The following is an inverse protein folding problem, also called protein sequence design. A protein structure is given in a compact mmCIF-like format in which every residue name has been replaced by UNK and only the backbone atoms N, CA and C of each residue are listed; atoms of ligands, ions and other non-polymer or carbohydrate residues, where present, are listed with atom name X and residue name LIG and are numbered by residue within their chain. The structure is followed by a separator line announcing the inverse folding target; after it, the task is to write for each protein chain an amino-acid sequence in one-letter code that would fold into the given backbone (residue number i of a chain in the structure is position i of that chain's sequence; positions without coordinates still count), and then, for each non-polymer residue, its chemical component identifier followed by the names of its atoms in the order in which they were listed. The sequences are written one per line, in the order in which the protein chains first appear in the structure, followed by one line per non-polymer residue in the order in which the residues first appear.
data_IF_396173495239
#
_entry.id   IF_396173495239
#
_cell.length_a   1.000
_cell.length_b   1.000
_cell.length_c   1.000
_cell.angle_alpha   90.00
_cell.angle_beta   90.00
_cell.angle_gamma   90.00
#
_symmetry.space_group_name_H-M   'P 1'
#
loop_
_entity.id
_entity.type
_entity.pdbx_description
1 polymer ?
#
# COMPACT_ATOMS: atom_id res chain seq x y z
N UNK A 1 12.81 10.77 -19.20
CA UNK A 1 11.74 11.66 -19.85
C UNK A 1 10.07 11.10 -18.29
N UNK A 2 10.38 11.99 -17.26
CA UNK A 2 9.04 11.40 -16.32
C UNK A 2 7.63 11.46 -17.17
N UNK A 3 7.06 10.56 -17.09
CA UNK A 3 6.20 9.99 -18.16
C UNK A 3 4.99 10.28 -16.79
N UNK A 4 3.97 11.21 -16.63
CA UNK A 4 3.35 11.77 -16.44
C UNK A 4 2.25 10.33 -15.68
N UNK A 5 2.22 9.21 -15.22
CA UNK A 5 1.47 8.50 -15.80
C UNK A 5 0.29 8.29 -15.32
N UNK A 6 -0.62 9.53 -14.80
CA UNK A 6 -2.22 10.03 -15.01
C UNK A 6 -2.48 8.83 -13.56
N UNK A 7 -2.17 8.12 -12.85
CA UNK A 7 -2.65 7.00 -11.44
C UNK A 7 -3.24 8.07 -10.57
N UNK A 8 -4.36 7.86 -9.93
CA UNK A 8 -5.00 8.54 -9.26
C UNK A 8 -5.45 8.17 -8.15
N UNK A 9 -5.39 8.75 -6.75
CA UNK A 9 -5.93 7.90 -5.55
C UNK A 9 -7.15 8.32 -4.72
N UNK A 10 -8.60 8.07 -4.95
CA UNK A 10 -9.92 8.97 -4.84
C UNK A 10 -9.98 7.76 -3.70
N UNK A 11 -10.72 8.76 -2.29
CA UNK A 11 -11.31 8.42 -1.43
C UNK A 11 -12.70 8.83 -0.80
N UNK A 12 -13.73 7.76 -1.08
CA UNK A 12 -15.12 8.23 -0.90
C UNK A 12 -15.79 6.83 0.25
N UNK A 13 -16.67 7.59 0.71
CA UNK A 13 -17.41 6.67 1.61
C UNK A 13 -16.40 5.30 2.62
N UNK A 14 -15.52 5.67 2.71
CA UNK A 14 -14.39 4.65 3.59
C UNK A 14 -14.22 3.41 2.56
N UNK A 15 -14.17 3.86 1.20
CA UNK A 15 -13.53 3.60 0.33
C UNK A 15 -12.37 4.14 -0.65
N UNK A 16 -11.39 3.03 -1.40
CA UNK A 16 -10.36 4.09 -2.17
C UNK A 16 -10.34 3.31 -3.51
N UNK A 17 -10.06 4.83 -4.22
CA UNK A 17 -10.16 3.89 -5.65
C UNK A 17 -8.95 4.64 -6.26
N UNK A 18 -8.14 3.46 -6.88
CA UNK A 18 -6.86 3.93 -7.64
C UNK A 18 -7.44 3.61 -8.80
N UNK A 19 -7.09 4.44 -10.04
CA UNK A 19 -7.42 4.50 -11.19
C UNK A 19 -6.06 4.59 -12.02
N UNK A 20 -5.63 3.47 -12.81
CA UNK A 20 -4.36 3.68 -13.76
C UNK A 20 -4.84 3.13 -15.45
N UNK A 21 -3.93 4.13 -15.68
CA UNK A 21 -4.48 3.99 -17.63
C UNK A 21 -2.94 3.87 -17.98
N UNK A 22 -3.35 3.13 -19.41
CA UNK A 22 -2.50 2.98 -20.09
C UNK A 22 -2.74 2.70 -21.43
N UNK A 23 -2.16 3.27 -22.90
CA UNK A 23 -2.24 3.06 -23.71
C UNK A 23 -1.96 2.05 -24.58
N UNK A 24 -2.51 1.44 -25.81
CA UNK A 24 -1.82 -0.28 -25.85
C UNK A 24 -2.40 0.31 -27.59
N UNK A 25 -1.14 -0.18 -28.40
CA UNK A 25 -1.06 -0.45 -29.70
C UNK A 25 -2.00 -1.51 -30.28
N UNK A 26 -2.97 -2.17 -29.94
CA UNK A 26 -4.00 -3.10 -30.06
C UNK A 26 -5.21 -2.45 -30.11
N UNK A 27 -6.37 -2.92 -30.70
CA UNK A 27 -7.55 -2.78 -30.87
C UNK A 27 -8.29 -3.29 -29.60
N UNK A 28 -9.67 -2.68 -29.00
CA UNK A 28 -9.88 -3.20 -27.80
C UNK A 28 -10.81 -4.78 -27.59
N UNK A 29 -10.84 -5.01 -28.71
CA UNK A 29 -11.03 -6.77 -29.28
C UNK A 29 -10.30 -7.40 -28.69
N UNK A 30 -8.92 -7.17 -29.37
CA UNK A 30 -7.58 -7.90 -28.92
C UNK A 30 -7.22 -7.65 -27.79
N UNK A 31 -7.92 -6.35 -27.22
CA UNK A 31 -7.19 -6.38 -25.19
C UNK A 31 -8.41 -7.17 -24.52
N UNK A 32 -9.41 -6.86 -24.96
CA UNK A 32 -11.17 -7.50 -24.60
C UNK A 32 -10.35 -9.15 -24.15
N UNK A 33 -9.92 -10.16 -25.26
CA UNK A 33 -9.90 -11.40 -24.73
C UNK A 33 -8.64 -11.96 -24.03
N UNK A 34 -7.64 -10.41 -23.80
CA UNK A 34 -6.71 -10.82 -22.86
C UNK A 34 -7.40 -10.31 -21.44
N UNK A 35 -8.15 -9.23 -21.40
CA UNK A 35 -8.83 -9.22 -19.92
C UNK A 35 -10.10 -10.38 -19.64
N UNK A 36 -10.19 -11.09 -20.74
CA UNK A 36 -11.57 -12.37 -20.21
C UNK A 36 -11.22 -13.40 -20.53
N UNK A 37 -10.59 -14.09 -21.56
CA UNK A 37 -10.30 -14.96 -21.71
C UNK A 37 -8.96 -15.65 -20.66
N UNK A 38 -9.59 -17.19 -20.22
CA UNK A 38 -8.35 -17.77 -19.09
C UNK A 38 -6.77 -17.94 -19.31
N UNK A 39 -6.80 -18.48 -20.77
CA UNK A 39 -5.35 -18.58 -21.12
C UNK A 39 -4.43 -16.85 -21.26
N UNK A 40 -5.15 -16.20 -22.12
CA UNK A 40 -4.36 -14.78 -22.00
C UNK A 40 -4.22 -14.39 -20.72
N UNK A 41 -5.32 -14.01 -19.68
CA UNK A 41 -5.62 -13.56 -18.44
C UNK A 41 -4.13 -13.78 -17.53
N UNK A 42 -4.22 -15.35 -17.24
CA UNK A 42 -3.14 -16.17 -16.56
C UNK A 42 -1.49 -15.73 -16.71
N UNK A 43 -1.45 -14.85 -17.90
CA UNK A 43 0.15 -14.46 -18.60
C UNK A 43 0.48 -12.82 -17.85
N UNK A 44 -0.62 -12.64 -17.64
CA UNK A 44 -0.58 -11.04 -16.71
C UNK A 44 -0.90 -10.56 -15.23
N UNK A 45 -2.02 -11.33 -15.07
CA UNK A 45 -2.66 -11.33 -13.88
C UNK A 45 -1.99 -11.87 -12.56
N UNK A 46 -2.22 -11.45 -11.38
CA UNK A 46 -1.54 -12.06 -10.51
C UNK A 46 -1.87 -13.36 -9.98
N UNK A 47 -2.94 -14.07 -10.66
CA UNK A 47 -3.92 -15.18 -10.36
C UNK A 47 -3.87 -16.22 -11.71
N UNK A 48 -4.40 -16.93 -11.91
CA UNK A 48 -5.34 -17.76 -12.59
C UNK A 48 -6.42 -17.15 -12.24
N UNK A 49 -7.32 -17.42 -13.34
CA UNK A 49 -9.18 -16.53 -13.13
C UNK A 49 -10.08 -17.03 -14.21
N UNK A 50 -10.97 -17.65 -13.68
CA UNK A 50 -11.85 -17.82 -14.38
C UNK A 50 -13.43 -17.33 -13.90
N UNK A 51 -13.98 -16.73 -15.18
CA UNK A 51 -15.08 -15.82 -14.78
C UNK A 51 -16.37 -16.24 -16.27
N UNK A 52 -17.75 -16.68 -15.46
CA UNK A 52 -18.44 -16.72 -16.67
C UNK A 52 -18.58 -15.62 -17.16
N UNK A 53 -19.07 -15.43 -18.56
CA UNK A 53 -19.34 -13.88 -19.22
C UNK A 53 -20.71 -13.26 -19.33
N UNK A 54 -20.89 -13.06 -17.97
CA UNK A 54 -22.47 -12.76 -17.69
C UNK A 54 -22.49 -11.68 -16.28
N UNK A 55 -23.09 -10.39 -16.41
CA UNK A 55 -23.34 -10.28 -14.90
C UNK A 55 -24.25 -11.43 -13.78
N UNK A 56 -24.06 -10.98 -12.66
CA UNK A 56 -24.08 -12.19 -11.81
C UNK A 56 -23.15 -13.71 -12.31
N UNK A 57 -22.34 -13.57 -12.75
CA UNK A 57 -21.64 -14.65 -13.48
C UNK A 57 -20.97 -14.36 -12.17
N UNK A 58 -20.33 -16.23 -12.18
CA UNK A 58 -19.34 -16.24 -10.61
C UNK A 58 -17.97 -15.92 -11.36
N UNK A 59 -16.53 -15.56 -10.75
CA UNK A 59 -15.17 -15.44 -10.85
C UNK A 59 -14.67 -16.08 -9.66
N UNK A 60 -13.46 -16.97 -9.51
CA UNK A 60 -12.27 -17.63 -9.67
C UNK A 60 -11.28 -17.51 -9.52
N UNK A 61 -9.81 -16.87 -8.36
CA UNK A 61 -9.36 -16.96 -8.30
C UNK A 61 -7.99 -17.87 -8.11
N UNK A 62 -7.84 -19.17 -8.60
CA UNK A 62 -7.08 -20.47 -7.92
C UNK A 62 -6.16 -19.79 -8.30
N UNK A 63 -4.98 -20.29 -7.23
CA UNK A 63 -3.85 -20.18 -6.95
C UNK A 63 -2.83 -20.94 -7.72
N UNK A 64 -1.98 -20.32 -8.92
CA UNK A 64 -0.56 -21.30 -9.32
C UNK A 64 -0.43 -22.39 -8.52
N UNK A 65 -0.26 -23.14 -8.97
CA UNK A 65 0.35 -24.39 -8.67
C UNK A 65 -0.93 -25.08 -7.43
N UNK A 66 -2.15 -24.77 -6.96
CA UNK A 66 -2.90 -25.74 -6.22
C UNK A 66 -2.72 -25.17 -4.79
N UNK A 67 -2.55 -24.72 -4.42
CA UNK A 67 -1.21 -24.41 -3.02
C UNK A 67 -2.71 -23.66 -2.39
N UNK A 68 -3.96 -23.86 -1.65
CA UNK A 68 -5.03 -22.42 -0.86
C UNK A 68 -6.23 -23.06 -1.82
N UNK A 69 -7.18 -22.39 -0.72
CA UNK A 69 -8.59 -22.21 -1.35
C UNK A 69 -8.67 -20.67 -2.10
N UNK A 70 -9.48 -21.33 -3.37
CA UNK A 70 -9.44 -19.96 -4.03
C UNK A 70 -10.41 -19.04 -3.98
N UNK A 71 -9.54 -18.08 -4.32
CA UNK A 71 -10.89 -16.86 -3.37
C UNK A 71 -12.03 -16.98 -4.63
N UNK A 72 -13.29 -16.60 -4.58
CA UNK A 72 -14.55 -16.64 -4.92
C UNK A 72 -14.84 -15.19 -5.13
N UNK A 73 -15.58 -14.20 -6.11
CA UNK A 73 -16.03 -13.48 -6.97
C UNK A 73 -17.09 -13.39 -7.61
N UNK A 74 -17.76 -11.92 -8.08
CA UNK A 74 -18.94 -12.81 -9.20
C UNK A 74 -18.67 -11.02 -9.84
N UNK A 75 -19.20 -11.32 -10.84
CA UNK A 75 -19.38 -10.34 -12.04
C UNK A 75 -20.55 -9.35 -11.69
N UNK A 76 -19.75 -8.30 -11.70
CA UNK A 76 -20.57 -6.96 -11.51
C UNK A 76 -20.90 -5.82 -12.87
N UNK A 77 -20.31 -6.39 -13.61
CA UNK A 77 -20.11 -5.27 -15.20
C UNK A 77 -19.97 -6.09 -16.53
N UNK A 78 -20.69 -6.42 -17.33
CA UNK A 78 -19.99 -7.27 -18.49
C UNK A 78 -20.94 -6.64 -19.92
N UNK A 79 -20.08 -5.58 -20.24
CA UNK A 79 -20.54 -5.13 -21.74
C UNK A 79 -18.97 -5.17 -22.81
N UNK A 80 -19.21 -6.45 -23.55
CA UNK A 80 -18.08 -6.75 -24.42
C UNK A 80 -18.40 -5.29 -25.65
N UNK A 81 -16.92 -5.07 -26.39
CA UNK A 81 -15.80 -5.18 -25.50
C UNK A 81 -15.06 -3.73 -24.65
N UNK A 82 -15.81 -2.93 -23.97
CA UNK A 82 -15.80 -2.07 -23.45
C UNK A 82 -15.37 -2.43 -22.15
N UNK A 83 -16.18 -2.84 -21.09
CA UNK A 83 -16.39 -2.93 -19.79
C UNK A 83 -16.10 -4.33 -19.24
N UNK A 84 -15.63 -4.79 -18.66
CA UNK A 84 -15.45 -5.80 -17.67
C UNK A 84 -15.55 -5.54 -16.04
N UNK A 85 -16.05 -5.93 -14.94
CA UNK A 85 -16.32 -5.77 -13.19
C UNK A 85 -16.26 -6.24 -12.83
N UNK A 86 -15.58 -7.21 -11.82
CA UNK A 86 -15.45 -7.94 -10.85
C UNK A 86 -15.22 -7.90 -9.50
N UNK A 87 -15.91 -8.04 -8.65
CA UNK A 87 -15.38 -8.52 -6.98
C UNK A 87 -14.02 -9.30 -7.12
N UNK A 88 -13.17 -8.76 -6.15
CA UNK A 88 -11.88 -9.76 -5.80
C UNK A 88 -12.12 -9.72 -4.32
N UNK A 89 -12.54 -10.79 -3.47
CA UNK A 89 -13.18 -10.70 -2.16
C UNK A 89 -13.72 -9.32 -1.70
N UNK A 90 -13.03 -8.63 -0.73
CA UNK A 90 -14.08 -7.22 -0.45
C UNK A 90 -14.05 -6.17 -1.50
N UNK A 91 -12.91 -6.59 -2.36
CA UNK A 91 -12.56 -5.27 -3.41
C UNK A 91 -13.43 -5.63 -4.77
N UNK A 92 -13.26 -4.20 -5.62
CA UNK A 92 -13.95 -4.30 -6.62
C UNK A 92 -12.68 -4.13 -8.03
N UNK A 93 -12.95 -5.06 -8.98
CA UNK A 93 -11.97 -4.12 -10.23
C UNK A 93 -13.20 -4.10 -11.39
N UNK A 94 -12.61 -3.14 -11.84
CA UNK A 94 -13.25 -2.52 -13.07
C UNK A 94 -12.28 -2.58 -13.84
N UNK A 95 -12.47 -3.01 -15.32
CA UNK A 95 -11.66 -2.90 -16.50
C UNK A 95 -12.45 -2.32 -17.44
N UNK A 96 -11.65 -0.89 -18.31
CA UNK A 96 -12.60 0.05 -19.35
C UNK A 96 -11.72 0.16 -20.59
N UNK A 97 -12.74 -0.18 -21.68
CA UNK A 97 -11.53 0.29 -23.06
C UNK A 97 -12.40 1.01 -23.80
N UNK A 98 -11.44 2.09 -24.03
CA UNK A 98 -11.59 3.19 -24.83
C UNK A 98 -10.92 2.87 -26.27
N UNK A 99 -11.66 2.90 -27.60
CA UNK A 99 -10.80 2.90 -28.77
C UNK A 99 -10.32 4.43 -28.80
N UNK A 100 -9.03 4.02 -29.27
CA UNK A 100 -8.32 5.17 -29.98
C UNK A 100 -7.29 5.47 -31.03
N UNK A 101 -7.15 6.17 -31.73
CA UNK A 101 -6.97 6.44 -33.35
C UNK A 101 -5.73 5.18 -33.35
N UNK A 102 -4.62 4.74 -32.93
CA UNK A 102 -3.66 3.71 -33.17
C UNK A 102 -3.87 2.64 -31.71
N UNK A 103 -4.92 2.29 -31.67
CA UNK A 103 -5.11 0.94 -30.57
C UNK A 103 -6.03 1.64 -29.71
N UNK A 104 -6.19 1.59 -28.48
CA UNK A 104 -6.89 1.59 -27.46
C UNK A 104 -6.67 1.85 -25.93
N UNK A 105 -7.33 2.16 -25.22
CA UNK A 105 -6.60 3.20 -23.52
C UNK A 105 -7.09 2.28 -23.02
N UNK A 106 -6.76 1.13 -22.07
CA UNK A 106 -6.90 0.41 -20.76
C UNK A 106 -7.36 1.13 -19.97
N UNK A 107 -8.36 1.22 -19.18
CA UNK A 107 -8.17 1.89 -17.57
C UNK A 107 -8.52 0.99 -16.46
N UNK A 108 -8.06 0.20 -15.69
CA UNK A 108 -8.22 -0.26 -14.22
C UNK A 108 -8.62 0.61 -13.59
N UNK A 109 -9.47 0.77 -12.84
CA UNK A 109 -9.62 1.22 -11.09
C UNK A 109 -9.84 -0.44 -10.28
N UNK A 110 -9.46 -0.34 -9.35
CA UNK A 110 -9.57 -0.91 -8.07
C UNK A 110 -10.03 -0.22 -7.09
N UNK A 111 -10.98 -0.48 -6.59
CA UNK A 111 -11.64 -0.05 -5.00
C UNK A 111 -11.38 -1.04 -4.12
N UNK A 112 -11.11 -0.37 -2.78
CA UNK A 112 -10.47 -1.32 -1.79
C UNK A 112 -10.62 -0.63 -0.51
N UNK A 113 -10.57 -1.22 0.74
CA UNK A 113 -10.50 -0.58 2.07
C UNK A 113 -9.82 0.20 2.41
N UNK A 114 -8.46 -0.83 2.35
CA UNK A 114 -7.22 -0.51 2.95
C UNK A 114 -6.34 0.73 2.30
N UNK A 115 -7.29 1.86 2.38
CA UNK A 115 -5.95 3.08 1.44
C UNK A 115 -4.23 2.91 1.86
N UNK A 116 -3.80 2.75 3.76
CA UNK A 116 -2.72 2.85 3.36
C UNK A 116 -1.96 1.77 2.61
N UNK A 117 -2.57 0.71 2.26
CA UNK A 117 -1.84 -0.49 1.01
C UNK A 117 -2.09 0.09 -0.29
N UNK A 118 -2.80 1.04 -0.85
CA UNK A 118 -2.43 1.74 -2.16
C UNK A 118 -1.71 1.63 -2.89
N UNK A 119 -0.06 1.77 -2.29
CA UNK A 119 1.41 2.08 -3.48
C UNK A 119 1.90 0.45 -3.16
N UNK A 120 1.01 -0.42 -3.07
CA UNK A 120 1.43 -1.88 -2.60
C UNK A 120 0.52 -2.11 -3.73
N UNK A 121 -0.54 -1.80 -4.04
CA UNK A 121 -1.65 -2.63 -5.11
C UNK A 121 -1.63 -1.63 -6.26
N UNK A 122 -0.59 -0.56 -6.68
CA UNK A 122 -0.34 0.28 -7.72
C UNK A 122 0.86 -0.41 -8.35
N UNK A 123 2.10 -0.49 -7.47
CA UNK A 123 2.98 -0.87 -8.06
C UNK A 123 3.13 -2.48 -8.32
N UNK A 124 1.89 -3.63 -7.67
CA UNK A 124 1.45 -4.80 -8.16
C UNK A 124 0.90 -4.86 -9.66
N UNK A 125 -0.09 -3.43 -10.31
CA UNK A 125 -0.57 -3.80 -10.88
C UNK A 125 0.41 -3.16 -12.02
N UNK A 126 1.32 -1.99 -11.91
CA UNK A 126 2.07 -1.50 -12.91
C UNK A 126 2.81 -3.01 -13.26
N UNK A 127 3.60 -3.66 -12.52
CA UNK A 127 3.99 -5.02 -12.85
C UNK A 127 2.98 -6.10 -13.28
N UNK A 128 1.79 -6.48 -13.30
CA UNK A 128 0.88 -7.17 -13.90
C UNK A 128 0.85 -6.24 -15.63
N UNK A 129 0.37 -5.08 -15.28
CA UNK A 129 -0.43 -4.65 -16.63
C UNK A 129 0.57 -4.34 -17.41
N UNK A 130 2.07 -4.10 -17.41
CA UNK A 130 2.86 -4.65 -17.86
C UNK A 130 2.98 -5.46 -18.87
N UNK A 131 2.41 -6.79 -18.40
CA UNK A 131 2.66 -7.79 -19.18
C UNK A 131 1.44 -8.10 -20.23
N UNK A 132 0.62 -7.13 -20.41
CA UNK A 132 -0.47 -7.16 -21.30
C UNK A 132 -0.14 -6.80 -22.92
N UNK A 133 1.12 -5.92 -22.98
CA UNK A 133 1.33 -5.49 -24.45
C UNK A 133 2.53 -6.68 -24.58
N UNK A 134 3.58 -7.50 -24.16
CA UNK A 134 3.75 -8.06 -24.61
C UNK A 134 3.22 -9.55 -24.64
N UNK A 135 2.26 -10.15 -24.52
CA UNK A 135 1.64 -10.91 -24.25
C UNK A 135 0.41 -11.12 -25.26
N UNK A 136 0.35 -9.53 -25.92
CA UNK A 136 -0.77 -9.43 -26.82
C UNK A 136 0.34 -9.37 -28.03
N UNK A 137 1.73 -9.49 -27.98
CA UNK A 137 2.40 -8.98 -28.91
C UNK A 137 3.07 -10.43 -29.16
N UNK A 138 2.84 -11.45 -28.08
CA UNK A 138 3.59 -12.48 -28.77
C UNK A 138 4.83 -12.96 -27.79
N UNK A 139 5.34 -11.86 -27.08
CA UNK A 139 6.60 -11.89 -26.09
C UNK A 139 6.16 -12.19 -24.64
N UNK A 140 7.67 -12.77 -24.50
CA UNK A 140 7.26 -12.97 -22.82
C UNK A 140 6.96 -11.64 -22.04
N UNK A 141 6.35 -11.96 -21.06
CA UNK A 141 6.40 -10.66 -20.36
C UNK A 141 7.09 -10.26 -19.20
N UNK A 142 7.71 -8.77 -18.96
CA UNK A 142 8.92 -8.40 -18.38
C UNK A 142 8.85 -8.92 -17.29
N UNK A 143 9.93 -9.36 -16.23
CA UNK A 143 9.73 -9.53 -14.83
C UNK A 143 9.30 -8.02 -14.56
N UNK A 144 9.18 -8.52 -12.79
CA UNK A 144 8.41 -7.36 -12.12
C UNK A 144 9.20 -5.80 -11.98
N UNK A 145 10.41 -5.86 -12.14
CA UNK A 145 11.25 -4.25 -12.30
C UNK A 145 11.52 -4.29 -10.53
N UNK A 146 11.90 -3.37 -9.84
CA UNK A 146 11.82 -3.20 -8.28
C UNK A 146 10.61 -2.22 -8.02
N UNK A 147 9.89 -3.50 -7.71
CA UNK A 147 8.43 -3.53 -6.92
C UNK A 147 8.48 -2.17 -5.82
N UNK A 148 9.99 -2.16 -5.12
CA UNK A 148 10.34 -1.59 -3.62
C UNK A 148 9.79 0.05 -4.10
N UNK A 149 11.00 0.29 -4.98
CA UNK A 149 11.40 1.51 -5.80
C UNK A 149 9.98 2.43 -6.24
N UNK A 150 9.00 1.11 -6.67
CA UNK A 150 7.67 1.64 -7.50
C UNK A 150 6.81 1.55 -6.21
N UNK A 151 6.84 0.74 -5.12
CA UNK A 151 5.74 1.17 -3.90
C UNK A 151 6.51 2.64 -3.28
N UNK A 152 7.43 2.97 -3.18
CA UNK A 152 8.06 3.72 -2.70
C UNK A 152 7.72 5.24 -3.65
N UNK A 153 7.56 5.48 -4.72
CA UNK A 153 6.96 6.20 -5.48
C UNK A 153 5.80 6.65 -5.49
N UNK A 154 4.77 5.46 -5.76
CA UNK A 154 3.55 6.00 -5.36
C UNK A 154 3.31 6.48 -3.97
N UNK A 155 3.92 5.88 -2.79
CA UNK A 155 3.36 6.51 -1.07
C UNK A 155 3.91 8.51 -1.63
N UNK A 156 5.05 8.81 -2.38
CA UNK A 156 4.73 10.66 -2.48
C UNK A 156 4.29 10.64 -3.31
N UNK A 157 3.54 10.00 -4.48
CA UNK A 157 2.36 10.54 -5.37
C UNK A 157 0.99 10.53 -4.99
N UNK A 158 0.39 9.92 -3.77
CA UNK A 158 -0.46 9.78 -3.60
C UNK A 158 -0.45 10.53 -2.10
N UNK A 159 0.63 10.62 -1.72
CA UNK A 159 0.89 11.19 0.12
C UNK A 159 0.36 10.57 0.37
N UNK A 160 0.83 9.26 0.52
CA UNK A 160 0.29 8.26 1.66
C UNK A 160 1.44 8.39 3.34
N UNK A 161 2.52 9.53 2.80
CA UNK A 161 3.33 9.38 3.94
C UNK A 161 2.86 10.84 4.99
N UNK A 162 1.99 10.87 4.55
CA UNK A 162 1.26 12.44 5.26
C UNK A 162 0.74 12.04 6.48
N UNK A 163 0.85 12.42 7.74
CA UNK A 163 0.01 12.23 9.22
C UNK A 163 -0.81 13.24 9.21
N UNK A 164 -1.86 12.81 9.72
CA UNK A 164 -3.12 13.36 10.44
C UNK A 164 -2.93 14.24 11.59
N UNK A 165 -3.79 14.98 11.86
CA UNK A 165 -3.74 15.64 13.70
C UNK A 165 -5.27 15.29 13.63
N UNK A 166 -5.46 15.18 15.32
CA UNK A 166 -6.95 14.84 15.73
C UNK A 166 -7.03 15.74 17.23
N UNK A 167 -7.63 16.85 16.94
CA UNK A 167 -7.83 17.57 18.17
C UNK A 167 -8.84 16.76 19.28
N UNK A 168 -7.66 16.76 20.05
CA UNK A 168 -8.81 16.45 21.76
C UNK A 168 -8.81 17.28 22.59
N UNK A 169 -9.84 16.70 23.31
CA UNK A 169 -10.43 17.70 24.52
C UNK A 169 -9.53 18.09 25.50
N UNK A 170 -8.20 17.48 24.78
CA UNK A 170 -6.92 18.33 25.56
C UNK A 170 -6.19 18.41 24.98
N UNK A 171 -5.49 19.04 24.16
CA UNK A 171 -4.27 18.80 23.23
C UNK A 171 -4.39 18.25 22.01
N UNK A 172 -3.42 17.59 20.75
CA UNK A 172 -3.66 16.69 20.08
C UNK A 172 -2.92 15.70 20.14
N UNK A 173 -3.86 14.35 18.93
CA UNK A 173 -2.72 13.42 18.75
C UNK A 173 -2.31 13.50 16.97
N UNK A 174 -1.07 13.37 16.76
CA UNK A 174 -1.00 12.79 15.76
C UNK A 174 -0.84 11.60 15.00
N UNK A 175 -0.77 11.25 13.96
CA UNK A 175 -1.23 9.80 13.43
C UNK A 175 -0.44 9.65 12.15
N UNK A 176 0.62 8.63 12.20
CA UNK A 176 1.06 8.04 10.81
C UNK A 176 0.52 6.63 10.62
N UNK A 177 0.15 6.57 9.51
CA UNK A 177 -0.17 4.98 9.01
C UNK A 177 0.04 4.69 7.70
N UNK A 178 1.09 3.99 7.76
CA UNK A 178 2.07 3.49 6.35
C UNK A 178 2.37 2.43 5.97
N UNK A 179 2.30 1.36 4.68
CA UNK A 179 2.67 0.86 4.70
C UNK A 179 4.19 0.63 4.24
N UNK A 180 5.03 -0.71 4.86
CA UNK A 180 6.25 -1.13 5.01
C UNK A 180 6.82 -1.75 3.72
N UNK A 181 8.05 -1.85 3.06
CA UNK A 181 8.09 -3.34 2.04
C UNK A 181 8.50 -4.30 2.71
N UNK A 182 9.05 -4.25 4.58
CA UNK A 182 9.31 -5.50 4.54
C UNK A 182 8.51 -5.77 5.87
N UNK A 183 9.14 -7.16 6.73
CA UNK A 183 8.26 -7.80 7.48
C UNK A 183 8.11 -7.05 9.23
N UNK A 184 7.10 -7.25 9.73
CA UNK A 184 7.66 -6.84 10.83
C UNK A 184 8.66 -6.80 11.91
N UNK A 185 8.79 -8.49 11.77
CA UNK A 185 9.99 -8.47 12.21
C UNK A 185 11.24 -7.66 11.90
N UNK A 186 11.81 -7.74 10.76
CA UNK A 186 12.82 -6.90 10.30
C UNK A 186 12.93 -5.19 10.38
N UNK A 187 11.85 -4.29 10.24
CA UNK A 187 11.19 -3.40 10.70
C UNK A 187 11.79 -3.26 12.13
N UNK A 188 11.57 -3.47 12.71
CA UNK A 188 11.68 -3.75 14.17
C UNK A 188 13.36 -3.84 14.87
N UNK A 189 13.77 -4.89 14.44
CA UNK A 189 15.33 -5.34 14.21
C UNK A 189 16.39 -3.64 14.00
N UNK A 190 15.48 -3.13 12.86
CA UNK A 190 15.89 -1.80 12.07
C UNK A 190 15.61 -0.55 13.30
N UNK A 191 14.78 -1.05 13.62
CA UNK A 191 14.63 0.37 14.82
C UNK A 191 15.36 -0.04 15.86
N UNK A 192 15.61 -1.49 16.21
CA UNK A 192 16.57 -1.20 17.70
C UNK A 192 18.31 -1.01 17.11
N UNK A 193 18.26 -0.89 15.93
CA UNK A 193 20.04 -0.32 15.55
C UNK A 193 21.00 -1.17 15.78
N UNK A 194 20.85 -2.65 16.10
CA UNK A 194 21.48 -3.54 17.09
C UNK A 194 22.19 -3.06 18.57
N UNK A 195 20.95 -2.78 18.97
CA UNK A 195 21.18 -2.69 20.74
C UNK A 195 20.36 -4.08 21.32
N UNK A 196 20.10 -3.97 22.38
CA UNK A 196 19.25 -5.27 22.97
C UNK A 196 18.73 -4.99 22.77
N UNK A 197 17.48 -6.13 23.19
CA UNK A 197 15.86 -6.07 23.01
C UNK A 197 15.48 -4.78 24.69
N UNK A 198 14.94 -3.95 24.55
CA UNK A 198 14.33 -2.53 25.70
C UNK A 198 13.46 -3.63 26.50
N UNK A 199 13.20 -2.99 27.81
CA UNK A 199 12.30 -3.98 28.86
C UNK A 199 11.24 -2.34 29.35
N UNK A 200 10.21 -2.75 29.81
CA UNK A 200 9.90 -1.67 30.80
C UNK A 200 10.46 -1.29 31.21
N UNK A 201 10.77 0.41 31.78
CA UNK A 201 11.53 0.88 32.97
C UNK A 201 12.71 1.65 31.91
N UNK A 202 12.87 0.50 31.30
CA UNK A 202 14.54 1.20 30.53
C UNK A 202 14.08 2.31 29.39
N UNK A 203 15.85 2.42 28.95
CA UNK A 203 15.64 3.85 27.69
C UNK A 203 15.04 3.06 26.66
N UNK A 204 14.45 3.88 25.79
CA UNK A 204 14.17 3.92 24.36
C UNK A 204 14.83 4.23 23.14
N UNK A 205 15.15 3.03 22.42
CA UNK A 205 16.26 2.97 21.65
C UNK A 205 15.88 4.04 20.66
N UNK A 206 17.33 4.73 19.89
CA UNK A 206 17.25 5.85 19.25
C UNK A 206 16.26 5.49 17.79
N UNK A 207 15.99 4.25 17.10
CA UNK A 207 15.01 3.95 16.88
C UNK A 207 13.81 4.35 16.58
N UNK A 208 13.43 4.46 17.75
CA UNK A 208 11.75 4.74 18.42
C UNK A 208 11.72 6.64 18.04
N UNK A 209 12.89 7.81 18.80
CA UNK A 209 12.56 8.73 19.17
C UNK A 209 12.76 9.66 17.80
N UNK A 210 12.69 11.13 18.53
CA UNK A 210 13.02 12.25 17.72
C UNK A 210 14.02 12.93 18.84
N UNK A 211 14.15 13.80 17.99
CA UNK A 211 15.41 14.87 18.94
C UNK A 211 14.38 16.30 19.66
N UNK A 212 13.25 16.39 19.33
CA UNK A 212 12.35 17.23 19.99
C UNK A 212 11.36 17.07 20.79
N UNK A 213 11.36 15.59 20.90
CA UNK A 213 10.47 15.37 21.99
C UNK A 213 11.65 14.37 22.77
N UNK A 214 11.73 15.16 24.19
CA UNK A 214 12.77 13.85 24.67
C UNK A 214 12.32 12.90 25.47
N UNK A 215 12.59 11.66 25.15
CA UNK A 215 11.84 10.22 25.46
C UNK A 215 11.88 9.84 26.84
N UNK A 216 10.88 9.82 27.81
CA UNK A 216 10.98 9.37 29.36
C UNK A 216 11.12 7.57 28.98
N UNK A 217 11.22 6.59 29.59
CA UNK A 217 11.21 5.09 30.27
C UNK A 217 10.46 4.18 29.26
N UNK A 218 10.81 3.40 28.65
CA UNK A 218 9.21 2.39 27.98
C UNK A 218 8.54 2.22 28.67
N UNK A 219 7.39 2.31 28.99
CA UNK A 219 5.80 2.20 29.50
C UNK A 219 5.39 1.41 29.19
N UNK A 220 5.25 1.00 27.72
CA UNK A 220 4.95 -0.40 27.10
C UNK A 220 5.40 -1.20 26.12
N UNK A 221 5.67 -2.67 26.42
CA UNK A 221 6.72 -3.43 25.28
C UNK A 221 5.74 -4.37 24.80
N UNK A 222 5.42 -4.98 23.55
CA UNK A 222 5.13 -6.28 23.02
C UNK A 222 6.40 -6.59 21.77
N UNK A 223 7.36 -7.08 21.95
CA UNK A 223 8.61 -7.44 20.80
C UNK A 223 7.85 -7.75 18.94
N UNK A 224 8.62 -7.24 18.73
CA UNK A 224 8.12 -7.07 17.51
C UNK A 224 6.62 -6.22 17.04
N UNK A 225 6.06 -6.12 17.96
CA UNK A 225 4.87 -5.14 17.76
C UNK A 225 4.59 -3.99 18.21
N UNK A 226 4.96 -3.65 19.46
CA UNK A 226 4.76 -2.49 20.20
C UNK A 226 5.30 -1.80 20.97
N UNK A 227 5.84 -0.64 20.81
CA UNK A 227 6.70 -0.26 22.35
C UNK A 227 6.14 1.29 21.95
N UNK A 228 5.63 1.67 23.82
CA UNK A 228 5.45 2.93 23.84
C UNK A 228 6.14 4.00 25.28
N UNK A 229 6.18 4.86 24.60
CA UNK A 229 6.73 5.57 25.97
C UNK A 229 6.31 6.75 26.40
N UNK A 230 6.35 8.21 27.55
CA UNK A 230 6.03 9.48 27.73
C UNK A 230 6.85 10.57 26.98
N UNK A 231 6.73 11.32 26.68
CA UNK A 231 8.29 12.31 26.15
C UNK A 231 7.55 13.56 27.01
N UNK A 232 8.69 13.76 27.36
CA UNK A 232 9.25 14.89 28.52
C UNK A 232 9.01 16.53 27.88
N UNK A 233 8.52 17.26 28.50
CA UNK A 233 8.45 18.83 28.51
C UNK A 233 8.95 19.14 30.14
N UNK A 234 10.22 20.38 29.62
CA UNK A 234 10.47 20.59 30.86
C UNK A 234 10.57 19.73 32.30
N UNK A 235 10.49 18.80 31.93
CA UNK A 235 10.71 17.53 32.98
C UNK A 235 10.04 17.01 33.46
N UNK A 236 8.67 17.42 32.54
CA UNK A 236 7.57 16.44 33.17
C UNK A 236 6.78 15.78 31.90
N UNK A 237 6.15 14.99 32.30
CA UNK A 237 5.34 14.16 31.03
C UNK A 237 4.26 14.75 30.52
N UNK A 238 4.49 14.85 29.10
CA UNK A 238 3.72 16.03 28.58
C UNK A 238 2.56 15.32 27.46
N UNK A 239 3.11 13.89 27.54
CA UNK A 239 2.10 12.75 26.50
C UNK A 239 3.21 11.66 25.99
N UNK A 240 2.58 10.39 24.90
CA UNK A 240 3.03 9.68 24.94
C UNK A 240 3.11 9.29 23.27
N UNK A 241 4.37 8.36 23.04
CA UNK A 241 4.73 7.87 21.50
C UNK A 241 4.19 6.93 21.85
N UNK A 242 3.55 6.41 20.75
CA UNK A 242 3.53 5.07 20.39
C UNK A 242 3.86 4.70 19.02
N UNK A 243 4.41 3.22 18.92
CA UNK A 243 4.86 2.51 18.17
C UNK A 243 4.32 1.39 17.70
N UNK A 244 3.47 0.72 16.55
CA UNK A 244 2.89 -0.63 16.62
C UNK A 244 3.25 -0.97 15.19
N UNK A 245 3.41 -2.46 14.67
CA UNK A 245 3.68 -3.10 13.69
C UNK A 245 2.86 -4.07 13.52
N UNK A 246 1.84 -4.27 12.62
CA UNK A 246 1.09 -5.30 12.36
C UNK A 246 1.54 -5.85 11.44
N UNK A 247 0.54 -6.65 10.68
CA UNK A 247 0.50 -7.23 9.27
C UNK A 247 0.12 -6.21 8.35
N UNK A 248 0.66 -5.67 6.93
CA UNK A 248 0.36 -4.76 6.55
C UNK A 248 -0.52 -6.00 4.71
N UNK A 249 -0.66 -5.08 4.01
CA UNK A 249 -0.76 -5.21 2.51
C UNK A 249 0.45 -6.27 2.15
N UNK A 250 0.28 -7.04 1.31
CA UNK A 250 1.15 -7.94 0.54
C UNK A 250 2.30 -8.56 1.68
N UNK A 251 3.78 -8.37 1.08
CA UNK A 251 4.61 -8.86 2.37
C UNK A 251 5.06 -7.74 3.75
N UNK A 252 4.66 -6.87 3.57
CA UNK A 252 5.33 -5.77 4.39
C UNK A 252 4.76 -5.40 6.11
N UNK A 253 5.15 -4.64 6.76
CA UNK A 253 4.43 -4.92 8.07
C UNK A 253 3.42 -3.28 7.76
N UNK A 254 2.00 -3.21 8.48
CA UNK A 254 1.54 -1.83 8.58
C UNK A 254 2.25 -1.47 9.91
N UNK A 255 2.52 0.29 9.57
CA UNK A 255 3.37 0.83 10.55
C UNK A 255 2.38 2.00 10.73
N UNK A 256 1.99 1.92 12.43
CA UNK A 256 0.72 2.88 12.67
C UNK A 256 1.66 3.36 14.12
N UNK A 257 2.03 4.89 13.80
CA UNK A 257 2.73 5.39 14.94
C UNK A 257 1.95 6.66 15.05
N UNK A 258 2.03 6.70 16.75
CA UNK A 258 1.17 7.98 16.80
C UNK A 258 1.60 9.10 18.33
N UNK A 259 1.88 10.50 18.18
CA UNK A 259 2.17 11.15 19.36
C UNK A 259 1.38 12.13 19.80
N UNK A 260 0.53 11.63 21.28
CA UNK A 260 0.10 12.91 21.76
C UNK A 260 1.36 14.15 22.41
N UNK A 261 0.05 15.06 22.30
CA UNK A 261 0.35 16.22 23.54
C UNK A 261 -0.29 17.36 23.54
N UNK A 262 0.69 18.54 24.12
CA UNK A 262 -0.55 19.39 24.48
C UNK A 262 -0.41 20.39 23.95
N UNK A 263 -1.38 21.87 23.84
CA UNK A 263 -1.66 23.04 23.68
C UNK A 263 -0.51 24.01 23.28
N UNK A 264 0.46 23.72 24.50
CA UNK A 264 1.21 24.94 24.22
C UNK A 264 2.27 24.19 23.16
N UNK A 265 2.55 22.99 22.99
CA UNK A 265 3.37 22.64 21.57
C UNK A 265 2.61 22.26 20.21
N UNK A 266 2.88 23.32 19.08
CA UNK A 266 2.04 22.87 17.81
C UNK A 266 2.03 21.42 17.04
N UNK A 267 0.75 20.73 17.03
CA UNK A 267 1.22 19.59 16.50
C UNK A 267 1.65 19.53 14.96
N UNK A 268 2.53 20.63 14.00
CA UNK A 268 3.14 20.97 13.11
C UNK A 268 4.72 20.27 13.52
N UNK A 269 5.36 20.45 14.59
CA UNK A 269 6.12 20.23 14.82
C UNK A 269 6.46 19.00 14.89
N UNK A 270 5.58 17.79 15.70
CA UNK A 270 5.37 16.53 15.54
C UNK A 270 5.29 15.77 14.02
N UNK A 271 4.48 16.51 13.64
CA UNK A 271 4.32 15.82 12.07
C UNK A 271 5.37 15.82 11.09
N UNK A 272 6.51 17.14 11.31
CA UNK A 272 7.47 17.12 10.48
C UNK A 272 8.47 15.91 10.82
N UNK A 273 9.24 16.10 12.35
CA UNK A 273 9.98 15.32 12.62
C UNK A 273 9.38 13.86 12.69
N UNK A 274 8.66 13.80 12.53
CA UNK A 274 7.79 12.01 12.67
C UNK A 274 7.73 11.64 11.36
N UNK A 275 7.31 12.92 10.06
CA UNK A 275 7.41 12.24 8.70
C UNK A 275 9.02 12.08 8.37
N UNK A 276 9.68 12.64 8.79
CA UNK A 276 11.30 12.16 8.55
C UNK A 276 11.85 11.33 9.12
N UNK A 277 10.94 10.92 10.24
CA UNK A 277 11.57 9.81 10.85
C UNK A 277 11.26 8.85 10.40
N UNK A 278 9.64 8.77 9.78
CA UNK A 278 9.04 7.43 9.39
C UNK A 278 9.71 7.07 7.92
N UNK A 279 10.07 8.57 7.11
CA UNK A 279 10.55 8.71 5.81
C UNK A 279 12.30 7.85 5.27
N UNK A 280 13.38 8.22 7.05
CA UNK A 280 13.87 7.61 6.58
C UNK A 280 14.45 6.31 7.30
N UNK A 281 13.36 5.77 7.87
CA UNK A 281 13.56 4.09 8.31
C UNK A 281 12.57 3.75 6.92
N UNK A 282 11.34 4.47 6.37
CA UNK A 282 10.94 3.58 4.97
C UNK A 282 12.28 3.30 4.06
N UNK A 283 13.17 4.22 4.02
CA UNK A 283 14.11 4.56 2.97
C UNK A 283 15.23 3.56 3.34
N UNK A 284 15.70 3.10 4.34
CA UNK A 284 16.53 2.02 4.82
C UNK A 284 15.96 0.58 4.49
N UNK A 285 14.48 0.12 4.84
CA UNK A 285 13.80 -0.68 4.44
C UNK A 285 14.00 -1.04 2.78
N UNK A 286 13.34 -0.12 2.35
CA UNK A 286 13.37 -0.52 0.48
C UNK A 286 15.16 -1.10 0.35
N UNK A 287 15.78 0.10 0.84
CA UNK A 287 17.22 -0.92 0.38
C UNK A 287 17.90 -1.84 0.81
N UNK A 288 17.29 -2.50 1.32
CA UNK A 288 17.62 -4.01 2.07
C UNK A 288 17.12 -4.85 1.30
N UNK A 289 17.58 -6.11 1.10
CA UNK A 289 17.34 -7.02 0.44
C UNK A 289 16.02 -8.03 0.57
N UNK A 290 15.06 -8.58 -0.30
CA UNK A 290 14.10 -9.12 0.10
C UNK A 290 14.55 -10.54 0.50
#
# INVERSE_FOLDING_TARGET
MTTDTGETLTTADGRTALRMERRLAHPPEKVWRALTEPGHLSKWFPSDVEMEPRVGGKVRFPFRHGEGEAMDGEVTEWDPPHVVAYTWGEDLLRWELVPESLGSVLTLTHTFGDRPGAASFAAGWDACIAGIDPELGGEPAPGPGDMKAAHERYVKEFGLDHGTVEELPVGWKVRFERQLTQPAATVWKTLLGGVSAPEVGGPVPRGFVVGDFAPGPVSELRPKEALAYPWDLHGRHEGTVRWELTRGTGHGARLVLTQTGVPEVPPALALDVWRDRVESLAAKLAAMPR
#
